data_IF_632486720408
#
_entry.id   IF_632486720408
#
_cell.length_a   1.000
_cell.length_b   1.000
_cell.length_c   1.000
_cell.angle_alpha   90.00
_cell.angle_beta   90.00
_cell.angle_gamma   90.00
#
_symmetry.space_group_name_H-M   'P 1'
#
loop_
_entity.id
_entity.type
_entity.pdbx_description
1 polymer ?
#
# COMPACT_ATOMS: atom_id res chain seq x y z
N UNK A 1 -24.37 0.03 29.67
CA UNK A 1 -23.47 0.80 28.62
C UNK A 1 -21.92 1.07 28.27
N UNK A 2 -21.69 0.17 27.54
CA UNK A 2 -20.45 -0.34 27.55
C UNK A 2 -19.49 1.00 26.79
N UNK A 3 -18.27 1.63 27.10
CA UNK A 3 -18.08 2.95 26.34
C UNK A 3 -16.70 2.23 25.31
N UNK A 4 -16.93 2.32 24.38
CA UNK A 4 -16.25 1.69 22.94
C UNK A 4 -15.68 2.90 22.73
N UNK A 5 -14.21 3.36 23.14
CA UNK A 5 -13.20 3.63 22.89
C UNK A 5 -13.12 3.46 21.68
N UNK A 6 -13.28 4.48 20.55
CA UNK A 6 -12.48 4.75 19.26
C UNK A 6 -11.28 4.65 19.09
N UNK A 7 -10.52 4.00 18.66
CA UNK A 7 -9.05 4.07 18.71
C UNK A 7 -9.08 3.96 17.31
N UNK A 8 -8.27 5.38 16.81
CA UNK A 8 -8.11 5.73 15.06
C UNK A 8 -6.96 5.14 14.66
N UNK A 9 -7.02 4.43 13.39
CA UNK A 9 -6.43 3.53 12.95
C UNK A 9 -5.68 5.05 11.92
N UNK A 10 -4.42 5.47 12.23
CA UNK A 10 -3.78 6.04 11.44
C UNK A 10 -2.70 4.91 10.52
N UNK A 11 -3.37 4.58 9.45
CA UNK A 11 -2.90 3.96 8.41
C UNK A 11 -2.09 4.42 7.64
N UNK A 12 -0.07 4.42 8.08
CA UNK A 12 0.58 5.02 6.71
C UNK A 12 0.63 3.84 5.87
N UNK A 13 -0.41 3.36 4.90
CA UNK A 13 0.24 2.66 3.78
C UNK A 13 1.09 3.54 2.88
N UNK A 14 2.61 2.86 3.01
CA UNK A 14 3.65 3.42 2.28
C UNK A 14 3.05 2.49 0.63
N UNK A 15 2.69 2.89 -0.17
CA UNK A 15 2.07 3.12 -1.65
C UNK A 15 3.63 3.35 -2.55
N UNK A 16 3.85 2.43 -2.62
CA UNK A 16 4.57 1.98 -4.09
C UNK A 16 3.33 2.46 -5.64
N UNK A 17 3.04 3.10 -5.78
CA UNK A 17 2.59 2.93 -6.82
C UNK A 17 3.27 2.43 -8.10
N UNK A 18 2.48 1.84 -8.80
CA UNK A 18 2.68 0.41 -10.23
C UNK A 18 3.52 1.21 -11.03
N UNK A 19 4.75 0.48 -11.24
CA UNK A 19 6.25 1.24 -12.09
C UNK A 19 5.58 1.97 -13.21
N UNK A 20 5.29 2.85 -13.49
CA UNK A 20 5.21 3.47 -15.29
C UNK A 20 6.67 3.43 -15.67
N UNK A 21 6.57 2.62 -16.73
CA UNK A 21 8.06 2.39 -17.65
C UNK A 21 7.71 3.58 -18.10
N UNK A 22 8.14 4.77 -17.90
CA UNK A 22 8.40 5.61 -18.88
C UNK A 22 9.84 5.61 -20.28
N UNK A 23 9.80 4.85 -20.65
CA UNK A 23 10.81 4.60 -21.74
C UNK A 23 11.93 5.61 -22.25
N UNK A 24 13.00 6.38 -21.00
CA UNK A 24 14.41 7.00 -21.44
C UNK A 24 14.92 6.41 -23.27
N UNK A 25 14.76 7.63 -23.96
CA UNK A 25 15.78 6.88 -25.34
C UNK A 25 17.32 6.77 -24.73
N UNK A 26 17.83 5.66 -25.47
CA UNK A 26 19.17 5.67 -25.42
C UNK A 26 19.53 6.13 -25.96
N UNK A 27 20.84 7.24 -25.35
CA UNK A 27 21.72 7.70 -25.40
C UNK A 27 22.92 6.57 -26.32
N UNK A 28 23.34 6.58 -27.42
CA UNK A 28 24.09 5.91 -28.59
C UNK A 28 25.67 6.42 -27.98
N UNK A 29 26.09 5.69 -27.49
CA UNK A 29 27.68 5.95 -27.44
C UNK A 29 28.72 5.94 -28.73
N UNK A 30 29.11 7.04 -29.38
CA UNK A 30 30.02 6.84 -30.56
C UNK A 30 31.08 6.70 -29.85
N UNK A 31 31.70 5.55 -30.09
CA UNK A 31 33.49 5.10 -29.99
C UNK A 31 34.34 5.88 -31.28
N UNK A 32 35.14 7.16 -31.02
CA UNK A 32 35.79 7.59 -31.00
C UNK A 32 37.21 8.09 -30.56
N UNK A 33 37.78 7.42 -30.06
CA UNK A 33 39.02 7.73 -29.27
C UNK A 33 40.34 8.47 -30.14
N UNK A 34 40.61 9.55 -29.85
CA UNK A 34 42.02 10.06 -30.42
C UNK A 34 43.02 9.84 -29.42
N UNK A 35 43.89 8.80 -29.66
CA UNK A 35 45.06 9.47 -28.57
C UNK A 35 45.75 9.94 -28.65
N UNK A 36 46.34 11.03 -27.91
CA UNK A 36 47.33 11.79 -27.49
C UNK A 36 48.22 11.78 -26.34
N UNK A 37 49.44 11.52 -26.29
CA UNK A 37 50.59 11.47 -25.20
C UNK A 37 50.76 12.80 -24.74
N UNK A 38 50.44 13.18 -23.58
CA UNK A 38 51.13 14.66 -23.14
C UNK A 38 51.22 14.22 -21.46
N UNK A 39 53.25 13.76 -21.61
CA UNK A 39 53.89 14.31 -20.56
C UNK A 39 53.69 15.37 -19.23
N UNK A 40 53.25 15.55 -18.52
CA UNK A 40 53.16 16.62 -17.77
C UNK A 40 52.62 16.49 -16.32
N UNK A 41 53.10 16.71 -15.27
CA UNK A 41 53.10 16.39 -13.91
C UNK A 41 51.80 17.52 -13.43
N UNK A 42 50.56 17.00 -13.32
CA UNK A 42 49.36 17.89 -12.79
C UNK A 42 49.19 17.28 -11.01
N UNK A 43 49.29 18.03 -10.51
CA UNK A 43 48.73 18.15 -9.42
C UNK A 43 47.24 17.98 -9.24
N UNK A 44 46.46 16.95 -9.17
CA UNK A 44 44.69 17.05 -9.61
C UNK A 44 43.84 17.00 -8.32
N UNK A 45 44.82 16.29 -7.36
CA UNK A 45 44.15 16.36 -5.97
C UNK A 45 43.38 17.28 -4.65
N UNK A 46 43.85 18.71 -4.96
CA UNK A 46 43.28 19.67 -4.02
C UNK A 46 42.68 20.39 -4.57
N UNK A 47 42.42 20.88 -5.93
CA UNK A 47 41.62 21.58 -6.65
C UNK A 47 40.16 20.76 -6.75
N UNK A 48 39.77 19.96 -6.97
CA UNK A 48 38.82 19.00 -7.13
C UNK A 48 38.33 18.56 -6.08
N UNK A 49 39.26 18.64 -5.19
CA UNK A 49 38.47 18.26 -3.49
C UNK A 49 37.89 20.06 -2.98
N UNK A 50 38.50 20.57 -3.36
CA UNK A 50 37.96 22.29 -2.96
C UNK A 50 36.39 22.75 -3.83
N UNK A 51 36.45 22.03 -4.77
CA UNK A 51 35.74 22.36 -5.90
C UNK A 51 34.25 21.51 -5.44
N UNK A 52 33.93 20.53 -5.02
CA UNK A 52 33.62 18.91 -4.34
C UNK A 52 33.02 19.98 -3.20
N UNK A 53 33.87 20.34 -2.35
CA UNK A 53 33.40 20.78 -0.70
C UNK A 53 32.66 22.20 -1.23
N UNK A 54 32.90 22.98 -2.03
CA UNK A 54 32.11 23.99 -1.96
C UNK A 54 31.14 24.16 -2.41
N UNK A 55 30.57 22.62 -3.95
CA UNK A 55 29.82 22.64 -4.64
C UNK A 55 28.58 22.11 -3.12
N UNK A 56 29.27 21.13 -1.98
CA UNK A 56 28.12 20.36 -1.31
C UNK A 56 27.85 21.33 -0.17
N UNK A 57 28.52 22.46 0.13
CA UNK A 57 28.45 23.52 1.44
C UNK A 57 26.61 24.20 0.54
N UNK A 58 27.23 24.79 -0.84
CA UNK A 58 26.26 25.47 -1.71
C UNK A 58 25.25 24.93 -1.74
N UNK A 59 25.24 23.11 -1.52
CA UNK A 59 23.93 22.67 -1.81
C UNK A 59 23.08 22.13 -0.22
N UNK A 60 23.99 22.22 0.47
CA UNK A 60 24.11 21.80 1.99
C UNK A 60 23.07 23.45 2.52
N UNK A 61 23.47 24.60 2.47
CA UNK A 61 23.14 25.74 2.61
C UNK A 61 21.15 25.75 1.90
N UNK A 62 21.17 25.81 0.33
CA UNK A 62 19.94 25.40 -0.12
C UNK A 62 18.84 24.71 0.35
N UNK A 63 19.73 23.20 0.30
CA UNK A 63 18.85 22.27 1.42
C UNK A 63 18.70 22.62 2.38
N UNK A 64 18.91 22.83 3.63
CA UNK A 64 18.69 23.27 4.69
C UNK A 64 17.63 24.51 4.68
N UNK A 65 17.50 25.19 4.04
CA UNK A 65 16.78 26.51 3.85
C UNK A 65 15.71 25.97 3.07
N UNK A 66 15.38 25.14 1.92
CA UNK A 66 14.33 24.04 1.61
C UNK A 66 13.66 23.70 3.10
N UNK A 67 14.32 22.98 3.53
CA UNK A 67 13.86 21.86 3.97
C UNK A 67 12.99 22.28 5.72
N UNK A 68 13.68 23.51 6.09
CA UNK A 68 13.14 24.55 7.06
C UNK A 68 11.75 24.53 6.58
N UNK A 69 11.45 25.45 5.60
CA UNK A 69 10.11 25.48 4.50
C UNK A 69 9.10 24.62 4.86
N UNK A 70 9.96 23.64 4.26
CA UNK A 70 9.11 21.67 4.03
C UNK A 70 8.67 21.53 5.07
N UNK A 71 9.55 21.69 5.91
CA UNK A 71 9.29 20.90 7.87
C UNK A 71 7.84 21.47 8.55
N UNK A 72 8.19 23.61 8.22
CA UNK A 72 7.04 24.39 9.05
C UNK A 72 5.67 23.90 8.16
N UNK A 73 6.05 24.04 6.25
CA UNK A 73 4.89 23.39 6.31
C UNK A 73 3.35 22.23 6.41
N UNK A 74 4.81 20.64 6.47
CA UNK A 74 4.24 19.68 6.98
C UNK A 74 3.90 19.64 8.45
N UNK A 75 4.65 20.61 9.42
CA UNK A 75 3.87 20.81 10.91
C UNK A 75 2.48 21.09 10.58
N UNK A 76 2.61 22.39 9.83
CA UNK A 76 1.08 23.03 9.86
C UNK A 76 0.07 21.85 9.00
N UNK A 77 0.49 20.92 8.07
CA UNK A 77 -0.23 20.02 7.64
C UNK A 77 -0.84 18.96 8.46
N UNK A 78 0.34 18.54 9.96
CA UNK A 78 -0.11 17.93 10.37
C UNK A 78 -0.83 18.32 11.83
N UNK A 79 -0.77 19.78 12.00
CA UNK A 79 -1.81 20.34 13.12
C UNK A 79 -3.29 20.28 12.28
N UNK A 80 -3.52 20.83 11.15
CA UNK A 80 -4.48 20.78 10.70
C UNK A 80 -5.28 19.48 10.30
N UNK A 81 -4.72 18.41 10.49
CA UNK A 81 -4.89 16.99 10.17
C UNK A 81 -5.16 16.22 11.55
N UNK A 82 -4.43 16.96 12.33
CA UNK A 82 -4.94 16.66 14.10
C UNK A 82 -6.16 17.50 14.17
N UNK A 83 -6.38 18.93 14.36
CA UNK A 83 -8.09 19.81 14.43
C UNK A 83 -8.90 18.51 13.34
N UNK A 84 -8.82 18.07 12.11
CA UNK A 84 -9.91 17.54 11.33
C UNK A 84 -10.14 16.29 12.25
N UNK A 85 -9.89 15.48 12.92
CA UNK A 85 -9.94 14.34 13.26
C UNK A 85 -10.34 14.89 14.33
N UNK A 86 -9.88 15.80 15.56
CA UNK A 86 -11.07 16.22 16.44
C UNK A 86 -12.41 16.47 15.82
N UNK A 87 -12.11 17.03 15.36
CA UNK A 87 -14.04 17.73 14.84
C UNK A 87 -14.38 16.44 14.12
N UNK A 88 -13.93 15.73 13.12
CA UNK A 88 -14.76 14.24 12.86
C UNK A 88 -15.28 13.35 13.92
N UNK A 89 -14.21 13.37 15.30
CA UNK A 89 -14.55 12.57 16.03
C UNK A 89 -16.10 13.18 17.44
N UNK A 90 -16.14 14.26 17.23
CA UNK A 90 -17.60 15.36 17.43
C UNK A 90 -18.64 15.77 16.52
N UNK A 91 -18.35 14.75 15.41
CA UNK A 91 -19.64 15.42 14.23
C UNK A 91 -19.08 16.56 14.00
N UNK A 92 -18.25 17.15 13.70
CA UNK A 92 -18.27 18.48 13.42
C UNK A 92 -18.08 18.78 11.94
N UNK A 93 -18.60 19.70 11.62
CA UNK A 93 -18.55 20.18 9.73
C UNK A 93 -16.76 20.46 9.82
N UNK A 94 -16.21 19.70 8.52
CA UNK A 94 -14.93 20.35 8.46
C UNK A 94 -15.08 21.09 7.12
N UNK A 95 -14.42 22.30 7.65
CA UNK A 95 -14.24 24.00 6.58
C UNK A 95 -12.66 23.73 5.93
N UNK A 96 -13.07 24.78 4.56
CA UNK A 96 -12.00 24.98 3.55
C UNK A 96 -10.75 25.30 4.42
N UNK A 97 -11.12 26.10 5.49
CA UNK A 97 -10.08 26.63 6.26
C UNK A 97 -9.30 25.51 7.13
N UNK A 98 -10.12 24.30 7.28
CA UNK A 98 -9.17 23.10 8.08
C UNK A 98 -8.39 21.99 7.56
N UNK A 99 -7.73 22.82 6.08
CA UNK A 99 -6.86 22.27 4.95
C UNK A 99 -5.81 23.52 4.92
N UNK A 100 -4.45 23.04 4.82
CA UNK A 100 -3.37 23.22 3.87
C UNK A 100 -3.80 23.63 2.70
N UNK A 101 -4.00 25.25 1.79
CA UNK A 101 -4.13 25.56 0.56
C UNK A 101 -3.29 25.75 -0.66
N UNK A 102 -1.97 25.71 0.56
CA UNK A 102 -1.02 25.80 -0.70
C UNK A 102 -0.03 24.40 -0.82
N UNK A 103 0.54 24.48 -2.25
CA UNK A 103 1.41 23.56 -2.32
C UNK A 103 2.42 22.89 -1.10
N UNK A 104 2.75 21.90 -1.59
CA UNK A 104 4.07 21.45 -0.45
C UNK A 104 5.69 22.41 -1.24
N UNK A 105 6.42 22.83 -0.60
CA UNK A 105 7.55 23.71 -0.84
C UNK A 105 8.60 22.58 -1.74
N UNK A 106 8.84 22.43 -3.01
CA UNK A 106 9.83 22.20 -4.13
C UNK A 106 11.17 22.33 -3.83
N UNK A 107 12.12 21.54 -3.75
CA UNK A 107 13.08 22.00 -3.91
C UNK A 107 14.06 22.66 -5.37
N UNK A 108 14.50 23.20 -5.51
CA UNK A 108 15.13 24.29 -6.86
C UNK A 108 16.19 24.22 -6.89
N UNK A 109 16.95 24.15 -5.48
CA UNK A 109 18.66 24.39 -5.55
C UNK A 109 19.30 23.28 -6.41
N UNK A 110 20.43 23.68 -5.97
CA UNK A 110 21.48 23.04 -6.73
C UNK A 110 21.41 21.64 -6.63
N UNK A 111 21.90 20.37 -7.07
CA UNK A 111 21.79 18.74 -6.70
C UNK A 111 22.58 18.48 -6.15
N UNK A 112 22.39 17.73 -5.00
CA UNK A 112 23.24 17.06 -4.40
C UNK A 112 24.08 16.31 -5.42
N UNK A 113 25.69 17.13 -4.44
CA UNK A 113 26.75 16.38 -5.46
C UNK A 113 27.04 14.99 -4.86
N UNK A 114 27.24 14.28 -5.83
CA UNK A 114 28.35 12.50 -5.88
C UNK A 114 29.02 12.77 -4.84
N UNK A 115 28.61 12.09 -3.36
CA UNK A 115 30.16 11.67 -2.83
C UNK A 115 30.84 10.24 -3.28
N UNK A 116 32.24 9.81 -3.63
CA UNK A 116 32.10 9.25 -3.82
C UNK A 116 32.71 8.15 -2.67
N UNK A 117 31.91 8.25 -1.88
CA UNK A 117 31.68 7.08 -0.64
C UNK A 117 30.59 6.13 -0.86
N UNK A 118 31.75 4.65 -1.07
CA UNK A 118 30.60 4.34 -1.14
C UNK A 118 28.84 4.19 -0.10
N UNK A 119 27.90 4.25 -0.30
CA UNK A 119 26.98 3.97 0.72
C UNK A 119 26.56 2.68 0.66
N UNK A 120 27.37 2.37 1.82
CA UNK A 120 27.50 0.94 2.46
C UNK A 120 25.82 1.34 3.52
N UNK A 121 25.22 1.58 2.64
CA UNK A 121 23.61 1.34 3.72
C UNK A 121 23.59 -0.47 3.85
N UNK A 122 23.57 -0.83 5.60
CA UNK A 122 23.29 -1.97 5.22
C UNK A 122 21.96 -2.48 4.50
N UNK A 123 22.16 -3.19 3.93
CA UNK A 123 20.80 -3.69 2.97
C UNK A 123 20.22 -4.49 3.99
N UNK A 124 19.28 -4.11 4.47
CA UNK A 124 18.25 -4.51 5.70
C UNK A 124 17.20 -4.82 3.81
N UNK A 125 17.63 -6.17 3.50
CA UNK A 125 16.39 -6.42 2.48
C UNK A 125 15.59 -6.78 3.40
N UNK A 126 14.21 -6.12 2.07
CA UNK A 126 12.64 -6.75 2.58
C UNK A 126 12.39 -8.05 1.86
N UNK A 127 11.76 -8.41 3.75
CA UNK A 127 11.57 -9.85 3.04
C UNK A 127 10.47 -10.09 1.96
N UNK A 128 11.10 -11.32 1.42
CA UNK A 128 10.06 -11.70 0.04
C UNK A 128 9.40 -12.65 0.71
N UNK A 129 8.59 -13.29 -0.59
CA UNK A 129 7.71 -14.57 -0.33
C UNK A 129 7.84 -15.52 0.08
N UNK A 130 9.36 -15.99 -0.20
CA UNK A 130 9.58 -16.99 0.86
C UNK A 130 10.14 -16.94 1.73
N UNK A 131 10.29 -15.57 2.54
CA UNK A 131 10.68 -15.20 4.06
C UNK A 131 9.68 -15.38 4.20
N UNK A 132 8.27 -15.40 4.13
CA UNK A 132 6.55 -15.09 4.63
C UNK A 132 6.62 -16.55 4.66
N UNK A 133 6.84 -17.92 3.69
CA UNK A 133 6.57 -18.62 3.68
C UNK A 133 7.39 -19.55 5.00
N UNK A 134 8.76 -19.68 4.57
CA UNK A 134 9.64 -20.30 6.20
C UNK A 134 8.94 -19.69 7.18
N UNK A 135 9.23 -18.70 7.53
CA UNK A 135 8.46 -17.85 8.67
C UNK A 135 7.60 -18.64 9.43
N UNK A 136 6.59 -18.88 8.04
CA UNK A 136 5.02 -19.56 8.68
C UNK A 136 5.57 -21.25 9.01
N UNK A 137 6.38 -21.44 8.10
CA UNK A 137 6.35 -23.23 8.74
C UNK A 137 6.84 -22.92 9.70
N UNK A 138 8.39 -22.33 10.34
CA UNK A 138 8.77 -22.07 11.28
C UNK A 138 8.20 -22.07 12.88
N UNK A 139 7.42 -20.46 12.45
CA UNK A 139 6.82 -20.59 13.74
C UNK A 139 5.50 -21.11 14.44
N UNK A 140 4.53 -21.74 13.18
CA UNK A 140 3.44 -22.09 12.75
C UNK A 140 3.08 -23.81 12.72
N UNK A 141 3.98 -24.23 12.33
CA UNK A 141 4.42 -25.44 11.43
C UNK A 141 3.37 -25.89 10.27
N UNK A 142 3.11 -24.33 9.98
CA UNK A 142 2.29 -24.50 8.66
C UNK A 142 2.58 -23.83 7.55
N UNK A 143 2.82 -24.66 6.32
CA UNK A 143 2.91 -24.14 4.89
C UNK A 143 1.53 -23.47 4.26
N UNK A 144 1.57 -22.01 3.94
CA UNK A 144 0.05 -21.59 3.60
C UNK A 144 0.12 -22.21 2.18
N UNK A 145 -1.13 -23.04 1.36
CA UNK A 145 -1.40 -24.05 0.03
C UNK A 145 -1.52 -22.70 -0.87
N UNK A 146 -1.10 -23.09 -1.68
CA UNK A 146 -1.35 -21.64 -2.80
C UNK A 146 -2.42 -22.24 -4.06
N UNK A 147 -2.95 -21.53 -4.59
CA UNK A 147 -3.72 -21.76 -5.17
C UNK A 147 -3.14 -22.82 -6.41
N UNK A 148 -4.26 -23.47 -7.18
CA UNK A 148 -3.51 -24.12 -8.36
C UNK A 148 -3.17 -23.88 -10.35
N UNK A 149 -4.07 -22.98 -9.82
CA UNK A 149 -4.21 -21.20 -10.60
C UNK A 149 -4.73 -20.44 -10.13
N UNK A 150 -4.70 -19.25 -11.28
CA UNK A 150 -4.90 -17.84 -10.44
C UNK A 150 -6.61 -17.98 -10.24
N UNK A 151 -7.44 -18.54 -11.41
CA UNK A 151 -8.74 -18.34 -11.41
C UNK A 151 -9.71 -18.99 -9.97
N UNK A 152 -8.78 -20.10 -9.48
CA UNK A 152 -9.06 -20.47 -7.83
C UNK A 152 -9.10 -19.59 -7.02
N UNK A 153 -8.01 -18.48 -6.98
CA UNK A 153 -8.23 -17.55 -6.21
C UNK A 153 -8.52 -16.24 -6.47
N UNK A 154 -9.23 -16.14 -7.95
CA UNK A 154 -10.00 -15.02 -8.12
C UNK A 154 -11.21 -15.48 -7.90
N UNK A 155 -12.04 -16.59 -7.56
CA UNK A 155 -12.90 -17.32 -7.64
C UNK A 155 -13.15 -17.26 -6.03
N UNK A 156 -12.72 -17.30 -5.12
CA UNK A 156 -12.58 -17.28 -3.32
C UNK A 156 -12.62 -15.68 -3.20
N UNK A 157 -12.48 -15.16 -3.92
CA UNK A 157 -11.71 -13.52 -3.93
C UNK A 157 -13.44 -12.70 -4.10
N UNK A 158 -13.61 -13.10 -5.30
CA UNK A 158 -14.97 -12.47 -6.00
C UNK A 158 -16.25 -13.58 -5.18
N UNK A 159 -16.64 -14.36 -4.38
CA UNK A 159 -17.01 -14.89 -3.75
C UNK A 159 -17.08 -14.07 -2.26
N UNK A 160 -15.81 -14.05 -1.50
CA UNK A 160 -15.91 -13.20 -0.01
C UNK A 160 -15.95 -11.71 -0.43
N UNK A 161 -15.95 -11.42 -2.01
CA UNK A 161 -16.61 -9.41 -2.05
C UNK A 161 -17.75 -9.80 -2.04
N UNK A 162 -18.79 -10.48 -3.13
CA UNK A 162 -19.90 -10.65 -2.96
C UNK A 162 -20.71 -10.60 -1.93
N UNK A 163 -20.09 -11.38 -0.80
CA UNK A 163 -20.59 -11.91 0.87
C UNK A 163 -20.58 -10.42 1.67
N UNK A 164 -19.84 -9.58 1.27
CA UNK A 164 -19.20 -8.38 2.08
C UNK A 164 -19.90 -6.72 1.27
N UNK A 165 -20.60 -7.38 0.33
CA UNK A 165 -21.64 -6.76 -0.32
C UNK A 165 -20.44 -5.20 -1.44
N UNK A 166 -19.52 -6.12 -1.66
CA UNK A 166 -18.55 -5.10 -2.91
C UNK A 166 -18.97 -5.45 -4.06
N UNK A 167 -19.48 -4.28 -4.94
CA UNK A 167 -19.57 -4.15 -6.22
C UNK A 167 -18.33 -4.83 -7.47
N UNK A 168 -18.91 -5.49 -8.43
CA UNK A 168 -17.87 -6.11 -9.27
C UNK A 168 -16.82 -5.27 -9.65
N UNK A 169 -17.68 -3.53 -9.94
CA UNK A 169 -16.78 -2.58 -10.73
C UNK A 169 -15.92 -2.33 -9.24
N UNK A 170 -15.77 -2.03 -7.92
CA UNK A 170 -15.18 -1.72 -6.91
C UNK A 170 -14.27 -2.97 -6.81
N UNK A 171 -14.38 -4.24 -7.00
CA UNK A 171 -13.53 -5.11 -6.73
C UNK A 171 -12.31 -5.23 -7.62
N UNK A 172 -12.86 -5.34 -9.32
CA UNK A 172 -11.97 -4.94 -10.52
C UNK A 172 -10.99 -3.96 -10.93
N UNK A 173 -11.91 -2.46 -9.73
CA UNK A 173 -10.93 -1.73 -10.14
C UNK A 173 -10.06 -1.64 -9.69
N UNK A 174 -9.95 -1.96 -8.00
CA UNK A 174 -9.07 -2.22 -6.87
C UNK A 174 -8.11 -3.00 -7.15
N UNK A 175 -8.03 -4.23 -7.99
CA UNK A 175 -7.33 -5.25 -8.49
C UNK A 175 -6.52 -4.47 -9.37
N UNK A 176 -7.22 -4.00 -10.34
CA UNK A 176 -6.65 -3.59 -11.68
C UNK A 176 -6.00 -2.52 -11.19
N UNK A 177 -6.02 -1.58 -10.35
CA UNK A 177 -5.04 -0.17 -9.59
C UNK A 177 -4.02 -1.03 -9.27
N UNK A 178 -4.20 -1.74 -8.28
CA UNK A 178 -3.11 -2.50 -7.20
C UNK A 178 -2.25 -2.94 -7.92
N UNK A 179 -2.21 -3.99 -8.81
CA UNK A 179 -1.71 -5.01 -9.30
C UNK A 179 -1.65 -4.79 -11.30
N UNK A 180 -1.64 -3.66 -11.49
CA UNK A 180 -1.62 -3.17 -12.77
C UNK A 180 -2.29 -3.85 -13.64
N UNK A 181 -3.41 -4.77 -13.39
CA UNK A 181 -4.30 -5.58 -14.17
C UNK A 181 -4.05 -7.27 -14.50
N UNK A 182 -3.03 -7.27 -14.30
CA UNK A 182 -2.04 -8.57 -14.28
C UNK A 182 -1.57 -9.15 -13.35
N UNK A 183 -1.74 -8.58 -12.55
CA UNK A 183 -0.84 -9.24 -11.14
C UNK A 183 -1.24 -10.97 -10.73
N UNK A 184 -0.89 -11.36 -9.60
CA UNK A 184 -1.12 -12.34 -8.97
C UNK A 184 -0.92 -12.15 -7.78
N UNK A 185 -1.93 -13.77 -7.02
CA UNK A 185 -2.45 -13.52 -5.96
C UNK A 185 -1.09 -13.54 -4.95
N UNK A 186 -0.07 -13.73 -5.47
CA UNK A 186 1.62 -13.91 -4.22
C UNK A 186 2.48 -12.53 -5.23
N UNK A 187 1.55 -11.73 -6.05
CA UNK A 187 2.54 -10.11 -6.60
C UNK A 187 2.95 -9.02 -5.43
N UNK A 188 4.35 -9.10 -5.29
CA UNK A 188 4.53 -8.64 -4.25
C UNK A 188 5.47 -7.14 -4.86
N UNK A 189 4.88 -5.82 -4.28
CA UNK A 189 5.15 -4.66 -4.76
C UNK A 189 6.61 -4.66 -4.62
N UNK A 190 6.94 -3.87 -6.18
CA UNK A 190 8.57 -4.05 -6.36
C UNK A 190 8.45 -4.94 -7.52
N UNK A 191 7.97 -6.28 -7.45
CA UNK A 191 8.45 -7.77 -8.10
C UNK A 191 7.56 -7.88 -9.40
N UNK A 192 8.54 -7.00 -10.45
CA UNK A 192 7.81 -7.12 -11.67
C UNK A 192 8.30 -8.00 -12.51
N UNK A 193 7.29 -9.08 -13.24
CA UNK A 193 7.22 -10.01 -14.18
C UNK A 193 8.38 -9.74 -15.22
N UNK A 194 9.40 -10.50 -15.59
CA UNK A 194 10.39 -10.93 -16.49
C UNK A 194 11.18 -8.83 -15.95
N UNK A 195 11.06 -8.70 -15.32
CA UNK A 195 12.88 -7.47 -14.76
C UNK A 195 13.63 -8.45 -13.64
N UNK A 196 15.07 -8.75 -14.30
CA UNK A 196 15.76 -9.16 -13.91
C UNK A 196 16.31 -9.01 -12.48
N UNK A 197 16.31 -8.01 -12.54
CA UNK A 197 16.71 -7.63 -10.84
C UNK A 197 15.33 -6.58 -10.45
N UNK A 198 14.43 -6.98 -10.43
CA UNK A 198 13.36 -6.83 -9.60
C UNK A 198 13.55 -7.13 -8.02
N UNK A 199 13.10 -6.15 -7.25
CA UNK A 199 13.26 -6.48 -5.76
C UNK A 199 11.96 -6.31 -5.43
N UNK A 200 11.34 -6.69 -4.07
CA UNK A 200 10.75 -6.17 -2.77
C UNK A 200 11.14 -4.62 -2.91
N UNK A 201 9.67 -3.57 -2.98
CA UNK A 201 9.76 -2.37 -2.05
C UNK A 201 9.15 -2.19 -0.89
N UNK A 202 8.01 -2.73 -0.75
CA UNK A 202 7.68 -3.29 0.59
C UNK A 202 7.27 -4.53 0.55
N UNK A 203 6.67 -4.70 1.85
CA UNK A 203 5.93 -6.47 2.14
C UNK A 203 4.47 -6.11 1.52
N UNK A 204 3.85 -5.56 0.53
CA UNK A 204 2.86 -4.99 0.21
C UNK A 204 2.58 -6.23 -0.84
N UNK A 205 1.49 -7.00 -0.89
CA UNK A 205 1.31 -8.57 -1.79
C UNK A 205 -0.19 -8.49 -1.45
N UNK A 206 -0.67 -9.56 -3.00
CA UNK A 206 -1.50 -10.01 -3.35
C UNK A 206 -2.54 -8.67 -3.88
N UNK A 207 -3.88 -9.01 -4.31
CA UNK A 207 -4.79 -7.97 -4.86
C UNK A 207 -4.81 -7.11 -4.48
N UNK A 208 -4.92 -6.66 -3.11
CA UNK A 208 -5.28 -5.74 -2.49
C UNK A 208 -3.44 -4.59 -1.95
N UNK A 209 -2.76 -5.08 -2.14
CA UNK A 209 -1.37 -5.06 -1.76
C UNK A 209 -0.92 -4.96 -0.16
N UNK A 210 -1.23 -6.11 0.52
CA UNK A 210 -1.62 -5.91 1.96
C UNK A 210 -0.11 -5.89 2.69
N UNK A 211 0.21 -5.22 2.82
CA UNK A 211 1.43 -5.05 4.00
C UNK A 211 1.63 -5.72 5.27
N UNK A 212 2.21 -6.11 5.76
CA UNK A 212 2.45 -7.47 6.79
C UNK A 212 2.02 -6.37 8.09
N UNK A 213 2.13 -5.60 8.31
CA UNK A 213 1.34 -4.80 9.37
C UNK A 213 -0.32 -4.99 9.23
N UNK A 214 -0.57 -4.99 7.84
CA UNK A 214 -1.78 -5.15 7.38
C UNK A 214 -2.67 -5.98 7.79
N UNK A 215 -1.54 -7.51 7.88
CA UNK A 215 -2.14 -8.92 7.62
C UNK A 215 -2.21 -8.96 9.46
N UNK A 216 -1.11 -8.64 9.80
CA UNK A 216 -1.28 -9.01 11.99
C UNK A 216 -2.53 -8.31 12.36
N UNK A 217 -2.84 -6.93 11.72
CA UNK A 217 -4.27 -6.10 12.37
C UNK A 217 -5.38 -6.64 11.81
N UNK A 218 -5.73 -6.91 10.97
CA UNK A 218 -6.53 -8.17 10.18
C UNK A 218 -6.93 -9.04 11.17
N UNK A 219 -5.68 -10.25 11.22
CA UNK A 219 -5.66 -11.40 11.83
C UNK A 219 -6.11 -11.10 13.19
N UNK A 220 -5.80 -10.02 14.32
CA UNK A 220 -6.38 -9.79 15.56
C UNK A 220 -7.77 -9.28 15.24
N UNK A 221 -7.93 -8.43 14.44
CA UNK A 221 -9.54 -7.87 14.17
C UNK A 221 -11.11 -9.03 13.30
N UNK A 222 -10.53 -9.37 12.57
CA UNK A 222 -11.35 -10.58 11.79
C UNK A 222 -10.44 -12.02 11.62
N UNK A 223 -9.62 -12.36 12.41
CA UNK A 223 -9.37 -13.66 12.86
C UNK A 223 -10.30 -15.05 13.00
N UNK A 224 -11.20 -14.51 14.52
CA UNK A 224 -12.18 -14.91 14.08
C UNK A 224 -13.64 -15.19 13.43
N UNK A 225 -13.68 -14.53 12.53
CA UNK A 225 -14.73 -14.58 11.27
C UNK A 225 -14.17 -15.47 10.35
N UNK A 226 -12.78 -14.98 10.20
CA UNK A 226 -12.18 -16.12 9.11
C UNK A 226 -12.05 -17.86 10.10
N UNK A 227 -11.52 -17.70 10.94
CA UNK A 227 -11.34 -19.29 11.51
C UNK A 227 -12.86 -19.79 11.29
N UNK A 228 -14.16 -19.17 11.67
CA UNK A 228 -15.46 -19.35 11.99
C UNK A 228 -16.13 -19.85 10.21
N UNK A 229 -15.39 -19.08 9.10
CA UNK A 229 -16.02 -19.41 7.98
C UNK A 229 -14.95 -20.41 7.82
N UNK A 230 -13.78 -20.75 7.73
CA UNK A 230 -13.05 -21.82 7.29
C UNK A 230 -14.13 -23.22 8.01
N UNK A 231 -14.33 -23.15 9.25
CA UNK A 231 -15.31 -23.97 9.95
C UNK A 231 -16.38 -24.57 9.07
N UNK A 232 -17.23 -23.43 8.68
CA UNK A 232 -18.23 -23.70 8.36
C UNK A 232 -17.82 -24.40 6.73
N UNK A 233 -17.38 -23.65 5.87
CA UNK A 233 -16.59 -24.46 4.54
C UNK A 233 -16.54 -25.62 5.07
N UNK A 234 -15.64 -26.21 5.82
CA UNK A 234 -15.18 -27.70 6.81
C UNK A 234 -16.72 -28.77 6.69
N UNK A 235 -17.41 -28.03 7.49
CA UNK A 235 -18.78 -28.13 7.65
C UNK A 235 -19.92 -29.44 6.32
N UNK A 236 -19.48 -28.58 5.13
CA UNK A 236 -19.84 -28.74 4.06
C UNK A 236 -18.84 -29.73 2.86
N UNK A 237 -18.17 -30.24 3.56
CA UNK A 237 -17.12 -31.18 3.00
C UNK A 237 -16.84 -32.37 3.93
N UNK A 238 -16.62 -33.41 3.24
CA UNK A 238 -16.02 -34.79 3.84
C UNK A 238 -14.07 -34.88 3.79
N UNK A 239 -13.83 -36.19 4.91
CA UNK A 239 -12.85 -36.82 4.42
C UNK A 239 -11.61 -35.48 4.31
N UNK A 240 -10.45 -36.03 3.36
CA UNK A 240 -9.24 -34.84 3.68
C UNK A 240 -9.66 -33.20 3.39
N UNK A 241 -10.86 -32.84 2.94
CA UNK A 241 -11.08 -31.41 2.15
C UNK A 241 -11.06 -30.86 4.07
N UNK A 242 -11.86 -31.88 4.05
CA UNK A 242 -13.22 -31.33 5.64
C UNK A 242 -11.51 -30.75 6.63
N UNK A 243 -10.51 -32.03 6.95
CA UNK A 243 -9.48 -32.26 7.64
C UNK A 243 -8.91 -31.09 7.22
N UNK A 244 -8.72 -30.59 6.35
CA UNK A 244 -7.37 -29.46 5.75
C UNK A 244 -8.24 -28.37 6.21
N UNK A 245 -9.24 -27.93 5.93
CA UNK A 245 -10.32 -26.99 6.29
C UNK A 245 -9.67 -26.42 7.79
N UNK A 246 -10.65 -27.42 8.69
CA UNK A 246 -10.06 -27.50 10.46
C UNK A 246 -8.85 -27.57 10.45
N UNK A 247 -7.41 -28.09 10.08
CA UNK A 247 -6.48 -27.76 10.65
C UNK A 247 -5.88 -26.29 10.10
N UNK A 248 -6.50 -25.86 8.74
CA UNK A 248 -5.93 -24.48 8.77
C UNK A 248 -7.14 -23.19 9.41
N UNK A 249 -7.84 -23.53 10.12
CA UNK A 249 -8.76 -23.03 10.87
C UNK A 249 -7.51 -22.84 12.53
N UNK A 250 -7.40 -23.94 12.94
CA UNK A 250 -6.75 -24.03 14.15
C UNK A 250 -5.07 -23.25 13.91
N UNK A 251 -4.58 -22.91 12.94
CA UNK A 251 -3.41 -22.14 12.90
C UNK A 251 -3.97 -20.88 12.55
N UNK A 252 -4.94 -20.50 12.19
CA UNK A 252 -5.27 -19.41 12.11
C UNK A 252 -5.74 -18.85 13.90
N UNK A 253 -6.08 -19.83 14.55
CA UNK A 253 -6.38 -19.68 15.89
C UNK A 253 -5.12 -19.29 16.95
N UNK A 254 -4.30 -19.68 16.11
CA UNK A 254 -2.93 -19.82 16.75
C UNK A 254 -2.72 -18.03 16.52
N UNK A 255 -2.76 -18.22 15.23
CA UNK A 255 -2.02 -16.53 14.65
C UNK A 255 -2.76 -15.50 15.33
N UNK A 256 -4.16 -15.53 15.74
CA UNK A 256 -4.50 -14.41 16.65
C UNK A 256 -4.37 -14.45 17.70
N UNK A 257 -4.14 -15.65 18.75
CA UNK A 257 -3.59 -15.63 20.24
C UNK A 257 -2.73 -15.01 19.80
N UNK A 258 -1.12 -14.99 18.54
CA UNK A 258 -0.05 -13.89 18.86
C UNK A 258 -0.24 -12.91 18.19
N UNK A 259 -1.38 -12.67 17.12
CA UNK A 259 -1.61 -11.31 16.91
C UNK A 259 -2.33 -10.54 18.23
N UNK A 260 -2.69 -10.82 19.17
CA UNK A 260 -3.58 -10.31 20.73
C UNK A 260 -2.55 -10.00 21.41
N UNK A 261 -1.23 -10.70 21.29
CA UNK A 261 0.04 -10.54 22.29
C UNK A 261 0.00 -8.28 22.33
N UNK A 262 -0.53 -7.77 21.26
CA UNK A 262 0.01 -6.62 21.49
C UNK A 262 -1.15 -6.28 21.29
N UNK A 263 -1.33 -4.53 21.67
CA UNK A 263 -2.58 -4.13 21.52
C UNK A 263 -2.94 -3.28 19.95
N UNK A 264 -4.17 -3.25 19.79
CA UNK A 264 -4.32 -3.32 18.66
C UNK A 264 -4.38 -1.47 18.33
N UNK A 265 -3.08 -1.18 18.02
CA UNK A 265 -2.75 -0.36 17.54
C UNK A 265 -1.53 -0.06 16.55
N UNK A 266 -1.86 0.37 15.32
CA UNK A 266 -0.53 0.26 14.14
C UNK A 266 0.82 0.44 14.42
N UNK A 267 1.28 1.11 15.65
CA UNK A 267 2.53 1.17 15.70
C UNK A 267 3.02 -0.19 16.82
N UNK A 268 2.75 -0.57 17.21
CA UNK A 268 3.02 -2.33 17.79
C UNK A 268 2.66 -3.15 16.93
N UNK A 269 1.37 -3.21 16.11
CA UNK A 269 1.12 -4.22 15.38
C UNK A 269 2.58 -4.20 14.01
N UNK A 270 2.79 -2.45 13.99
CA UNK A 270 3.94 -3.10 13.03
C UNK A 270 5.14 -3.31 13.29
N UNK A 271 5.54 -3.23 15.02
CA UNK A 271 6.54 -4.08 15.48
C UNK A 271 6.39 -5.60 15.71
N UNK A 272 5.30 -6.04 15.67
CA UNK A 272 4.71 -7.36 15.56
C UNK A 272 5.14 -8.00 14.37
N UNK A 273 5.29 -6.96 13.02
CA UNK A 273 4.70 -7.64 11.56
C UNK A 273 6.19 -7.96 11.30
N UNK A 274 7.09 -7.02 11.61
CA UNK A 274 8.37 -7.14 11.59
C UNK A 274 9.29 -8.88 11.91
N UNK A 275 8.86 -9.18 13.23
CA UNK A 275 9.30 -10.52 13.44
C UNK A 275 8.85 -12.02 12.78
N UNK A 276 9.45 -12.83 12.78
CA UNK A 276 9.06 -14.27 12.11
C UNK A 276 7.68 -14.41 12.25
N UNK A 277 6.81 -14.21 13.59
CA UNK A 277 5.27 -14.16 13.56
C UNK A 277 4.59 -13.20 12.82
N UNK A 278 4.82 -12.29 12.92
CA UNK A 278 4.45 -11.17 11.77
C UNK A 278 4.55 -12.14 10.39
N UNK A 279 5.64 -12.23 9.94
CA UNK A 279 6.22 -12.80 8.65
C UNK A 279 5.14 -13.60 8.37
N UNK A 280 4.95 -14.99 9.30
CA UNK A 280 4.68 -16.14 8.89
C UNK A 280 2.97 -15.52 8.99
N UNK A 281 2.55 -14.85 9.82
CA UNK A 281 0.62 -14.05 9.19
C UNK A 281 0.97 -14.00 8.38
N UNK A 282 1.56 -12.95 7.68
CA UNK A 282 1.70 -12.35 6.43
C UNK A 282 1.47 -13.58 5.14
N UNK A 283 2.10 -14.16 5.36
CA UNK A 283 2.02 -15.56 4.76
C UNK A 283 1.09 -16.27 4.54
N UNK A 284 0.25 -16.22 4.95
CA UNK A 284 -1.98 -16.15 4.96
C UNK A 284 -2.15 -15.38 3.86
N UNK A 285 -1.78 -14.40 3.54
CA UNK A 285 -2.21 -13.53 2.07
C UNK A 285 -2.41 -14.69 1.25
N UNK A 286 -1.29 -15.35 0.84
CA UNK A 286 -1.08 -16.20 -0.54
C UNK A 286 -1.93 -17.17 -0.02
N UNK A 287 -2.61 -17.98 1.31
CA UNK A 287 -2.94 -19.50 1.22
C UNK A 287 -4.43 -18.77 0.09
N UNK A 288 -4.66 -20.05 -0.40
CA UNK A 288 -6.22 -19.63 -1.10
C UNK A 288 -7.40 -19.90 -0.55
N UNK A 289 -7.43 -20.75 0.59
CA UNK A 289 -9.12 -20.30 1.69
C UNK A 289 -8.74 -18.76 1.87
N UNK A 290 -7.35 -18.85 2.74
CA UNK A 290 -7.51 -17.61 3.82
C UNK A 290 -7.07 -15.95 3.08
N UNK A 291 -6.33 -16.08 2.00
CA UNK A 291 -6.23 -14.95 1.37
C UNK A 291 -6.77 -14.33 0.75
N UNK A 292 -7.60 -14.91 0.37
CA UNK A 292 -8.77 -14.00 -0.17
C UNK A 292 -9.85 -13.53 1.04
N UNK A 293 -10.01 -13.92 2.19
CA UNK A 293 -10.33 -13.60 3.18
C UNK A 293 -9.89 -12.27 3.70
N UNK A 294 -8.71 -12.35 3.74
CA UNK A 294 -7.96 -11.96 4.36
C UNK A 294 -8.30 -9.73 3.51
N UNK A 295 -7.97 -10.08 1.95
CA UNK A 295 -8.03 -9.43 1.11
C UNK A 295 -9.17 -8.39 1.11
N UNK A 296 -10.42 -9.23 1.40
CA UNK A 296 -11.68 -8.59 1.25
C UNK A 296 -12.18 -7.97 2.89
N UNK A 297 -11.67 -8.55 4.21
CA UNK A 297 -11.51 -8.10 5.13
C UNK A 297 -10.94 -6.71 5.05
N UNK A 298 -9.94 -6.72 4.45
CA UNK A 298 -9.43 -4.93 4.15
C UNK A 298 -10.30 -4.14 3.76
N UNK A 299 -11.03 -3.93 2.77
CA UNK A 299 -11.69 -3.28 1.85
C UNK A 299 -13.05 -3.04 3.20
N UNK A 300 -13.68 -4.14 3.59
CA UNK A 300 -14.90 -4.18 4.43
C UNK A 300 -14.68 -3.53 5.58
N UNK A 301 -13.84 -3.15 6.07
CA UNK A 301 -13.26 -2.60 7.28
C UNK A 301 -13.49 -0.90 6.94
N UNK A 302 -12.94 -0.76 6.20
CA UNK A 302 -13.18 1.07 5.15
C UNK A 302 -15.19 0.89 5.08
N UNK A 303 -15.64 -0.19 4.03
CA UNK A 303 -16.86 0.42 3.85
C UNK A 303 -17.87 0.14 5.11
N UNK A 304 -17.09 -0.92 6.65
CA UNK A 304 -17.92 -0.53 8.00
C UNK A 304 -17.97 0.82 8.59
N UNK A 305 -16.77 1.64 8.48
CA UNK A 305 -15.86 2.56 8.93
C UNK A 305 -17.04 3.59 8.27
N UNK A 306 -17.18 3.55 6.84
CA UNK A 306 -17.92 4.61 6.14
C UNK A 306 -19.36 4.56 6.48
N UNK A 307 -20.35 3.43 6.60
CA UNK A 307 -21.73 2.85 7.21
C UNK A 307 -21.42 3.82 8.68
N UNK A 308 -20.30 3.37 9.74
CA UNK A 308 -20.80 4.02 10.60
C UNK A 308 -20.80 5.91 10.68
N UNK A 309 -19.99 6.52 9.86
CA UNK A 309 -20.16 7.58 9.67
C UNK A 309 -21.42 8.20 8.95
N UNK A 310 -22.17 7.45 8.61
CA UNK A 310 -23.50 7.72 7.87
C UNK A 310 -23.47 7.82 6.26
N UNK A 311 -22.44 7.45 5.17
CA UNK A 311 -22.23 7.54 4.24
C UNK A 311 -23.04 6.09 3.30
N UNK A 312 -24.02 6.38 3.24
CA UNK A 312 -25.18 5.36 2.56
C UNK A 312 -24.61 5.44 0.97
N UNK A 313 -24.43 6.28 0.17
CA UNK A 313 -24.28 6.22 -0.97
C UNK A 313 -23.02 5.32 -1.49
N UNK A 314 -23.41 4.07 -2.50
CA UNK A 314 -22.14 3.52 -3.23
C UNK A 314 -21.00 4.15 -3.62
N UNK A 315 -19.89 4.08 -3.45
CA UNK A 315 -18.67 4.81 -3.42
C UNK A 315 -18.31 3.88 -5.21
N UNK A 316 -17.12 4.81 -5.87
CA UNK A 316 -16.65 4.33 -6.76
C UNK A 316 -14.98 3.52 -6.54
N UNK A 317 -15.02 2.94 -7.12
CA UNK A 317 -13.76 2.28 -7.00
C UNK A 317 -12.73 3.09 -6.78
N UNK A 318 -11.85 4.35 -7.22
CA UNK A 318 -11.57 5.06 -6.87
C UNK A 318 -11.82 5.76 -5.64
N UNK A 319 -12.68 6.27 -5.25
CA UNK A 319 -13.02 6.53 -3.97
C UNK A 319 -12.69 5.67 -2.83
N UNK A 320 -13.09 4.48 -3.14
CA UNK A 320 -12.71 3.20 -1.71
C UNK A 320 -11.10 3.36 -2.23
N UNK A 321 -10.72 3.21 -3.01
CA UNK A 321 -9.03 2.87 -3.14
C UNK A 321 -8.52 4.56 -2.22
N UNK A 322 -9.37 5.57 -2.51
CA UNK A 322 -8.71 6.63 -1.22
C UNK A 322 -8.09 6.08 -0.17
N UNK A 323 -9.54 5.39 0.43
CA UNK A 323 -9.60 5.13 1.95
C UNK A 323 -8.11 3.94 2.07
N UNK A 324 -8.38 3.04 1.12
CA UNK A 324 -6.94 2.00 1.05
C UNK A 324 -5.68 3.00 0.89
N UNK A 325 -5.88 3.71 -0.04
CA UNK A 325 -4.16 4.18 -0.25
C UNK A 325 -3.96 5.43 1.28
N UNK A 326 -4.93 5.89 1.91
CA UNK A 326 -4.73 7.10 3.04
C UNK A 326 -4.79 6.98 4.44
N UNK A 327 -6.00 5.99 4.57
CA UNK A 327 -6.51 5.07 5.45
C UNK A 327 -8.09 5.77 5.88
N UNK A 328 -8.84 4.87 6.60
CA UNK A 328 -10.33 5.46 6.58
C UNK A 328 -10.80 7.11 6.66
N UNK A 329 -9.96 7.63 7.90
CA UNK A 329 -10.11 8.85 8.11
C UNK A 329 -9.68 9.95 7.20
N UNK A 330 -8.78 9.35 6.42
CA UNK A 330 -8.34 10.83 5.71
C UNK A 330 -9.24 10.48 4.25
N UNK A 331 -9.10 9.22 3.81
CA UNK A 331 -9.98 9.07 2.49
C UNK A 331 -11.14 9.50 3.07
N UNK A 332 -12.07 8.91 4.08
CA UNK A 332 -13.37 9.90 4.56
C UNK A 332 -13.75 11.01 4.26
N UNK A 333 -12.20 11.67 4.46
CA UNK A 333 -12.43 13.27 4.29
C UNK A 333 -12.40 13.71 2.78
N UNK A 334 -11.68 12.98 2.37
CA UNK A 334 -11.59 13.09 0.35
C UNK A 334 -12.80 12.93 0.21
N UNK A 335 -13.19 11.89 0.27
CA UNK A 335 -14.90 11.41 -0.08
C UNK A 335 -15.83 11.92 -0.10
N UNK A 336 -15.79 12.54 1.23
CA UNK A 336 -17.51 13.34 2.03
C UNK A 336 -17.39 14.82 1.34
N UNK A 337 -16.02 15.39 1.39
CA UNK A 337 -15.83 16.74 1.16
C UNK A 337 -16.83 17.47 -0.20
N UNK A 338 -16.90 18.20 -0.19
CA UNK A 338 -17.65 19.60 -1.04
C UNK A 338 -17.10 18.94 -2.19
N UNK A 339 -17.25 18.98 -3.41
CA UNK A 339 -16.56 18.85 -4.82
C UNK A 339 -16.14 20.40 -5.17
N UNK A 340 -16.01 21.43 -4.97
CA UNK A 340 -15.59 22.73 -4.88
C UNK A 340 -14.02 22.52 -4.20
N UNK A 341 -14.42 22.14 -2.87
CA UNK A 341 -13.07 21.87 -1.47
C UNK A 341 -12.41 20.88 -2.49
N UNK A 342 -12.84 19.64 -3.10
CA UNK A 342 -11.65 18.51 -3.85
C UNK A 342 -10.78 19.59 -4.71
N UNK A 343 -11.12 20.38 -5.72
CA UNK A 343 -10.37 21.01 -7.07
C UNK A 343 -9.66 21.59 -5.99
N UNK A 344 -9.60 22.52 -4.78
CA UNK A 344 -8.62 23.41 -4.33
C UNK A 344 -7.89 22.61 -3.16
N UNK A 345 -8.48 21.38 -2.68
CA UNK A 345 -7.29 20.97 -1.19
C UNK A 345 -5.97 20.13 -1.76
N UNK A 346 -5.17 20.19 -1.76
CA UNK A 346 -4.18 19.56 -1.92
C UNK A 346 -3.56 18.34 -1.36
N UNK A 347 -3.22 17.36 -2.12
CA UNK A 347 -3.39 15.83 -2.00
C UNK A 347 -2.62 15.64 -0.30
N UNK A 348 -1.22 16.63 -0.33
CA UNK A 348 0.16 16.66 0.61
C UNK A 348 -1.24 16.72 1.85
N UNK A 349 -2.49 17.13 1.89
CA UNK A 349 -3.10 17.19 3.22
C UNK A 349 -3.30 15.58 3.78
N UNK A 350 -3.65 14.71 3.29
CA UNK A 350 -4.39 13.18 3.73
C UNK A 350 -2.92 12.31 3.88
N UNK A 351 -1.69 13.00 3.62
CA UNK A 351 -0.24 11.75 3.40
C UNK A 351 0.55 12.43 4.96
N UNK A 352 1.69 11.25 4.96
CA UNK A 352 2.34 12.00 5.64
C UNK A 352 3.71 12.33 4.33
N UNK A 353 4.87 13.53 5.47
CA UNK A 353 5.70 13.69 4.21
C UNK A 353 6.69 13.00 3.51
N UNK A 354 6.74 11.88 4.21
CA UNK A 354 8.02 10.62 3.36
C UNK A 354 6.57 10.36 2.60
N UNK A 355 5.73 9.80 3.17
CA UNK A 355 5.02 9.06 2.09
C UNK A 355 4.09 9.65 1.08
N UNK A 356 4.01 10.80 1.03
CA UNK A 356 3.81 12.15 0.01
C UNK A 356 5.02 12.14 -1.17
N UNK A 357 6.33 12.56 -0.50
CA UNK A 357 7.85 12.20 -1.07
C UNK A 357 7.64 11.15 -2.06
N UNK A 358 7.45 10.11 -2.17
CA UNK A 358 7.94 8.95 -2.35
C UNK A 358 6.45 8.24 -3.34
N UNK A 359 5.06 8.96 -2.95
CA UNK A 359 3.80 8.74 -4.30
C UNK A 359 4.00 9.63 -5.43
N UNK A 360 4.76 8.90 -6.52
CA UNK A 360 4.56 10.24 -7.45
C UNK A 360 3.48 10.28 -7.77
N UNK A 361 2.32 9.77 -7.97
CA UNK A 361 0.91 9.93 -8.46
C UNK A 361 0.58 10.77 -7.36
N UNK A 362 0.25 10.84 -5.70
CA UNK A 362 0.30 11.86 -5.11
C UNK A 362 0.64 13.59 -5.52
N UNK A 363 1.57 13.50 -5.81
CA UNK A 363 2.52 14.48 -6.13
C UNK A 363 2.42 15.20 -8.00
N UNK A 364 1.91 14.68 -8.50
CA UNK A 364 1.66 14.55 -10.05
C UNK A 364 0.31 15.32 -9.95
N UNK A 365 -0.58 14.59 -9.32
CA UNK A 365 -1.98 14.61 -9.35
C UNK A 365 -2.72 15.59 -8.39
N UNK A 366 -2.22 16.71 -7.99
CA UNK A 366 -1.54 17.71 -6.66
C UNK A 366 -2.87 18.19 -5.82
N UNK A 367 -4.14 17.57 -6.76
CA UNK A 367 -5.48 18.18 -5.82
C UNK A 367 -6.30 16.98 -5.58
N UNK A 368 -7.26 16.77 -4.80
CA UNK A 368 -8.19 15.85 -4.64
C UNK A 368 -8.71 15.18 -5.46
N UNK A 369 -9.39 16.35 -6.52
CA UNK A 369 -10.03 16.07 -7.32
C UNK A 369 -9.15 15.69 -8.62
N UNK A 370 -7.96 15.90 -9.00
CA UNK A 370 -6.80 15.41 -9.77
C UNK A 370 -6.23 13.60 -9.14
N UNK A 371 -6.07 13.48 -8.17
CA UNK A 371 -5.27 12.76 -7.56
C UNK A 371 -7.13 11.02 -7.57
N UNK A 372 -8.06 11.64 -7.58
CA UNK A 372 -9.26 10.34 -7.94
C UNK A 372 -9.69 10.51 -9.51
N UNK A 373 -9.66 11.18 -9.80
CA UNK A 373 -9.80 11.07 -11.47
C UNK A 373 -8.46 10.43 -12.26
N UNK A 374 -7.51 10.74 -11.78
CA UNK A 374 -6.54 9.85 -11.87
C UNK A 374 -6.37 8.62 -12.02
N UNK A 375 -6.50 8.08 -10.41
CA UNK A 375 -6.47 6.48 -9.73
C UNK A 375 -8.02 6.11 -11.01
N UNK A 376 -9.12 6.83 -11.37
CA UNK A 376 -9.82 6.43 -11.84
C UNK A 376 -10.01 6.12 -13.58
N UNK A 377 -8.63 6.77 -14.08
CA UNK A 377 -8.67 6.90 -15.12
C UNK A 377 -7.19 5.65 -14.85
N UNK A 378 -6.36 5.18 -14.59
CA UNK A 378 -5.70 4.61 -13.68
C UNK A 378 -6.38 3.10 -13.89
N UNK A 379 -7.50 2.78 -13.29
CA UNK A 379 -8.00 1.72 -13.38
C UNK A 379 -8.91 1.01 -14.63
N UNK A 380 -9.57 2.14 -15.58
CA UNK A 380 -10.11 2.42 -16.37
C UNK A 380 -9.18 1.52 -17.91
N UNK A 381 -7.76 2.06 -17.66
CA UNK A 381 -6.57 1.59 -18.35
C UNK A 381 -6.28 0.05 -17.92
N UNK A 382 -6.14 -0.14 -16.80
CA UNK A 382 -5.83 -1.91 -16.34
C UNK A 382 -6.96 -2.82 -16.61
N UNK A 383 -7.93 -2.14 -16.06
CA UNK A 383 -9.39 -3.24 -16.02
C UNK A 383 -8.89 -3.76 -17.73
N UNK A 384 -8.33 -3.25 -18.55
CA UNK A 384 -9.18 -3.42 -19.49
C UNK A 384 -7.80 -5.31 -20.12
N UNK A 385 -7.00 -5.18 -19.24
CA UNK A 385 -5.82 -5.88 -19.38
C UNK A 385 -6.67 -7.89 -19.06
N UNK A 386 -5.58 -8.87 -19.36
CA UNK A 386 -6.41 -9.99 -19.10
C UNK A 386 -6.65 -10.89 -17.69
N UNK A 387 -5.49 -10.29 -16.76
CA UNK A 387 -5.89 -10.34 -15.31
C UNK A 387 -7.34 -10.10 -14.91
N UNK A 388 -7.61 -8.41 -15.21
CA UNK A 388 -8.65 -7.71 -14.79
C UNK A 388 -9.61 -8.21 -15.09
N UNK A 389 -9.72 -8.69 -16.79
CA UNK A 389 -10.99 -8.96 -17.68
C UNK A 389 -11.44 -10.49 -16.72
N UNK A 390 -10.60 -11.58 -16.37
CA UNK A 390 -10.63 -12.84 -15.95
C UNK A 390 -11.45 -12.32 -14.43
N UNK A 391 -10.77 -12.01 -13.70
CA UNK A 391 -11.67 -11.42 -12.62
C UNK A 391 -12.95 -10.71 -12.89
N UNK A 392 -13.30 -10.38 -13.64
CA UNK A 392 -14.42 -9.59 -13.77
C UNK A 392 -15.47 -10.88 -14.46
N UNK A 393 -15.31 -12.01 -15.13
CA UNK A 393 -15.88 -12.98 -15.74
C UNK A 393 -15.92 -14.06 -14.92
N UNK A 394 -15.30 -14.27 -13.74
CA UNK A 394 -15.46 -15.04 -12.49
C UNK A 394 -16.54 -14.48 -11.74
N UNK A 395 -16.46 -12.95 -11.32
CA UNK A 395 -17.43 -12.47 -10.54
C UNK A 395 -18.54 -12.31 -11.22
N UNK A 396 -19.11 -12.81 -12.16
CA UNK A 396 -20.34 -13.13 -12.83
C UNK A 396 -20.88 -14.40 -12.86
N UNK A 397 -19.88 -15.46 -13.40
CA UNK A 397 -20.34 -16.63 -13.25
C UNK A 397 -20.67 -17.38 -11.92
N UNK A 398 -19.90 -16.56 -10.58
CA UNK A 398 -20.34 -16.87 -9.08
C UNK A 398 -21.87 -16.67 -8.89
N UNK A 399 -22.84 -15.11 -9.61
CA UNK A 399 -23.82 -15.10 -9.50
C UNK A 399 -24.67 -16.10 -10.16
N UNK A 400 -24.41 -16.57 -11.49
CA UNK A 400 -25.34 -17.37 -11.90
C UNK A 400 -25.62 -19.16 -10.89
N UNK A 401 -24.80 -19.46 -9.85
CA UNK A 401 -24.74 -20.40 -9.30
C UNK A 401 -25.31 -20.01 -7.64
N UNK A 402 -25.76 -18.84 -7.93
CA UNK A 402 -26.71 -19.03 -6.46
C UNK A 402 -28.13 -18.97 -6.58
N UNK A 403 -28.53 -18.90 -7.65
CA UNK A 403 -29.51 -18.49 -8.26
C UNK A 403 -30.30 -20.08 -8.60
#
# INVERSE_FOLDING_TARGET
MHKFKTIFLVGSSVIVGGCISDSMPSLQTDKTSPSYETTGSIQPNATLAQTKNTQYNAWQKAYNAYDKKASAYWDDVAAKRRLRNKKRAAGQAIALSDYVLSQPPQYDGPAKPLTNKPVTRPKTSIPGTQDFMAASKKIYGFTPERPTDEAEFMRAYAEAAQRVGLTRNQLVSIYAFETGGDGTHDLQSGMIKGRANARPLSTAIGYNQLVATASVSLMWEYGNDIAKELKARAAQKNGANKKRLLSKAAVVDTMIKQAKTVPHKWSEQAKLAKTEAGLGMHAMTMDKDVGPLLQIHKLQTSLMFLKRKGVTRQLSGAELEMLNLTGDGNGYDMVTMPENFRNQVPTSNFFLRLGYERNPVARRNNTVAQLIKATEDKMQINMKKDGAQLLNRVFYSNNLVQN
#
